data_IF_266522047207
#
_entry.id   IF_266522047207
#
_cell.length_a   1.000
_cell.length_b   1.000
_cell.length_c   1.000
_cell.angle_alpha   90.00
_cell.angle_beta   90.00
_cell.angle_gamma   90.00
#
_symmetry.space_group_name_H-M   'P 1'
#
loop_
_entity.id
_entity.type
_entity.pdbx_description
1 polymer ?
#
# COMPACT_ATOMS: atom_id res chain seq x y z
N UNK A 1 -36.45 -18.90 15.04
CA UNK A 1 -36.41 -17.70 14.75
C UNK A 1 -35.63 -17.42 15.48
N UNK A 2 -34.56 -17.09 14.91
CA UNK A 2 -32.88 -17.01 14.50
C UNK A 2 -33.04 -15.51 14.51
N UNK A 3 -33.00 -14.56 15.38
CA UNK A 3 -33.42 -13.16 15.09
C UNK A 3 -31.69 -12.32 14.39
N UNK A 4 -31.96 -11.66 13.04
CA UNK A 4 -30.79 -11.24 12.23
C UNK A 4 -30.53 -9.90 12.74
N UNK A 5 -29.48 -9.78 13.63
CA UNK A 5 -28.83 -8.80 14.09
C UNK A 5 -27.60 -8.09 13.54
N UNK A 6 -27.09 -8.75 12.01
CA UNK A 6 -26.69 -8.38 11.57
C UNK A 6 -26.54 -7.02 11.03
N UNK A 7 -26.73 -5.94 11.12
CA UNK A 7 -26.30 -4.56 10.55
C UNK A 7 -25.61 -3.92 11.30
N UNK A 8 -24.50 -3.73 11.11
CA UNK A 8 -23.22 -2.92 10.96
C UNK A 8 -23.35 -2.31 12.84
N UNK A 9 -22.41 -2.89 12.95
CA UNK A 9 -21.78 -2.65 14.03
C UNK A 9 -19.81 -2.11 13.55
N UNK A 10 -19.72 -0.97 12.99
CA UNK A 10 -18.48 -0.60 13.08
C UNK A 10 -17.95 -0.58 14.85
N UNK A 11 -16.62 -1.18 14.67
CA UNK A 11 -15.78 -1.20 15.99
C UNK A 11 -15.36 0.52 16.32
N UNK A 12 -15.85 0.73 17.64
CA UNK A 12 -15.48 1.99 18.55
C UNK A 12 -13.99 2.28 18.00
N UNK A 13 -13.70 3.38 17.39
CA UNK A 13 -12.70 4.05 17.64
C UNK A 13 -12.04 5.25 18.62
N UNK A 14 -10.87 5.30 19.04
CA UNK A 14 -10.45 6.69 19.93
C UNK A 14 -11.81 8.18 19.50
N UNK A 15 -11.94 8.12 18.36
CA UNK A 15 -12.60 9.21 17.71
C UNK A 15 -14.44 9.28 17.95
N UNK A 16 -15.00 7.89 18.58
CA UNK A 16 -16.24 7.41 18.95
C UNK A 16 -16.82 8.70 20.16
N UNK A 17 -18.04 8.91 19.42
CA UNK A 17 -19.43 9.85 20.40
C UNK A 17 -19.33 8.52 21.20
N UNK A 18 -19.98 8.92 22.64
CA UNK A 18 -21.05 8.40 23.04
C UNK A 18 -21.91 7.15 22.98
N UNK A 19 -22.38 8.00 21.70
CA UNK A 19 -23.66 7.24 21.15
C UNK A 19 -23.53 6.21 20.50
N UNK A 20 -22.05 6.14 19.73
CA UNK A 20 -21.50 5.05 19.18
C UNK A 20 -21.17 3.85 20.19
N UNK A 21 -20.41 4.42 20.84
CA UNK A 21 -19.79 3.33 21.74
C UNK A 21 -21.42 3.21 22.78
N UNK A 22 -22.07 3.52 23.08
CA UNK A 22 -23.91 2.86 23.65
C UNK A 22 -24.25 1.76 22.47
N UNK A 23 -24.40 2.30 20.93
CA UNK A 23 -24.85 1.57 20.04
C UNK A 23 -23.87 -0.01 19.77
N UNK A 24 -22.95 -0.17 20.29
CA UNK A 24 -21.69 -0.58 20.11
C UNK A 24 -21.59 -2.38 21.66
N UNK A 25 -22.13 -1.19 22.45
CA UNK A 25 -22.14 -2.23 23.72
C UNK A 25 -23.69 -2.73 23.70
N UNK A 26 -24.60 -1.98 23.08
CA UNK A 26 -26.11 -2.68 23.18
C UNK A 26 -25.81 -3.77 21.82
N UNK A 27 -25.06 -3.63 21.27
CA UNK A 27 -24.95 -4.89 20.20
C UNK A 27 -23.83 -5.96 20.64
N UNK A 28 -23.25 -5.92 21.45
CA UNK A 28 -22.81 -7.19 22.24
C UNK A 28 -23.59 -8.78 22.29
N UNK A 29 -24.45 -8.25 22.67
CA UNK A 29 -25.66 -9.37 23.50
C UNK A 29 -27.00 -8.33 24.18
N UNK A 30 -28.00 -8.98 24.29
CA UNK A 30 -29.24 -8.25 24.80
C UNK A 30 -29.15 -7.75 26.24
N UNK A 31 -28.42 -8.93 26.77
CA UNK A 31 -27.89 -8.45 28.41
C UNK A 31 -26.98 -7.44 28.51
N UNK A 32 -26.57 -6.71 27.50
CA UNK A 32 -26.01 -5.40 27.30
C UNK A 32 -26.36 -3.82 27.33
N UNK A 33 -27.97 -4.62 26.73
CA UNK A 33 -28.51 -3.04 26.07
C UNK A 33 -28.83 -2.18 27.56
N UNK A 34 -29.11 -2.77 28.80
CA UNK A 34 -28.76 -1.76 30.09
C UNK A 34 -27.49 -0.65 30.32
N UNK A 35 -26.70 -1.70 29.58
CA UNK A 35 -25.00 -0.53 29.90
C UNK A 35 -24.82 0.18 29.39
N UNK A 36 -25.68 0.12 28.06
CA UNK A 36 -25.85 1.24 26.65
C UNK A 36 -26.23 2.37 27.16
N UNK A 37 -26.68 2.62 28.03
CA UNK A 37 -27.46 4.00 28.68
C UNK A 37 -26.24 4.22 29.65
N UNK A 38 -26.34 3.45 30.51
CA UNK A 38 -24.86 4.00 31.70
C UNK A 38 -23.86 4.27 30.94
N UNK A 39 -23.51 4.25 29.86
CA UNK A 39 -22.00 4.26 29.31
C UNK A 39 -22.26 6.08 28.70
N UNK A 40 -23.13 5.92 27.92
CA UNK A 40 -24.00 7.24 27.34
C UNK A 40 -24.41 8.27 28.05
N UNK A 41 -24.57 8.09 29.79
CA UNK A 41 -25.36 8.98 30.42
C UNK A 41 -23.70 9.41 30.92
N UNK A 42 -22.67 8.54 31.49
CA UNK A 42 -21.72 8.47 31.64
C UNK A 42 -20.41 9.22 30.90
N UNK A 43 -20.87 9.56 29.75
CA UNK A 43 -20.01 10.18 28.73
C UNK A 43 -19.10 9.21 28.24
N UNK A 44 -18.74 8.16 27.89
CA UNK A 44 -17.99 7.41 28.01
C UNK A 44 -17.82 7.46 26.30
N UNK A 45 -16.82 8.14 25.49
CA UNK A 45 -16.21 8.09 23.86
C UNK A 45 -15.32 6.81 24.28
N UNK A 46 -14.90 6.61 23.09
CA UNK A 46 -14.33 5.59 22.53
C UNK A 46 -12.72 5.72 23.11
N UNK A 47 -12.29 6.70 23.46
CA UNK A 47 -11.10 6.86 23.69
C UNK A 47 -10.88 6.58 25.06
N UNK A 48 -11.95 6.85 26.45
CA UNK A 48 -12.31 6.40 27.12
C UNK A 48 -12.81 4.88 27.53
N UNK A 49 -13.62 4.59 26.44
CA UNK A 49 -14.01 2.98 26.35
C UNK A 49 -12.66 2.27 26.26
N UNK A 50 -11.86 2.24 24.85
CA UNK A 50 -10.42 1.51 25.28
C UNK A 50 -9.63 1.00 26.55
N UNK A 51 -9.62 2.50 27.40
CA UNK A 51 -8.72 2.59 28.22
C UNK A 51 -9.72 1.99 29.82
N UNK A 52 -10.55 1.57 29.15
CA UNK A 52 -12.04 0.97 30.78
C UNK A 52 -10.88 0.03 31.26
N UNK A 53 -11.13 0.13 33.05
CA UNK A 53 -10.97 -0.68 33.79
C UNK A 53 -11.85 -1.69 34.19
N UNK A 54 -11.65 -2.69 34.97
CA UNK A 54 -12.48 -3.40 35.90
C UNK A 54 -12.90 -2.47 36.85
N UNK A 55 -12.04 -1.26 37.44
CA UNK A 55 -12.47 -0.89 38.42
C UNK A 55 -13.47 0.72 38.12
N UNK A 56 -13.20 1.01 36.82
CA UNK A 56 -14.14 1.95 35.92
C UNK A 56 -15.57 1.53 36.11
N UNK A 57 -15.37 0.15 35.64
CA UNK A 57 -16.78 -1.03 35.19
C UNK A 57 -17.80 -0.92 36.68
N UNK A 58 -16.65 -1.21 37.68
CA UNK A 58 -17.52 -1.18 38.93
C UNK A 58 -18.06 0.39 39.31
N UNK A 59 -17.42 1.29 39.65
CA UNK A 59 -17.87 2.72 39.85
C UNK A 59 -19.20 2.80 38.64
N UNK A 60 -19.37 2.13 37.48
CA UNK A 60 -20.32 2.70 36.54
C UNK A 60 -21.32 1.87 36.82
N UNK A 61 -21.38 0.71 38.81
CA UNK A 61 -22.66 0.01 38.79
C UNK A 61 -22.81 -1.26 38.03
N UNK A 62 -21.37 -1.60 36.93
CA UNK A 62 -21.52 -3.25 36.46
C UNK A 62 -20.48 -3.93 37.03
N UNK A 63 -21.22 -4.86 38.19
CA UNK A 63 -20.44 -5.73 39.40
C UNK A 63 -20.06 -6.93 38.97
N UNK A 64 -21.27 -7.11 38.02
CA UNK A 64 -21.17 -8.61 37.77
C UNK A 64 -20.26 -9.09 37.04
N UNK A 65 -18.54 -10.12 37.42
CA UNK A 65 -17.82 -10.29 37.27
C UNK A 65 -17.78 -11.37 35.56
N UNK A 66 -18.51 -11.60 35.35
CA UNK A 66 -19.31 -12.41 34.22
C UNK A 66 -19.06 -11.10 32.88
N UNK A 67 -19.64 -10.41 33.27
CA UNK A 67 -20.15 -8.85 32.45
C UNK A 67 -19.17 -8.23 32.38
N UNK A 68 -18.48 -8.07 33.51
CA UNK A 68 -17.14 -7.10 33.14
C UNK A 68 -15.70 -8.06 32.23
N UNK A 69 -16.08 -9.41 32.07
CA UNK A 69 -14.72 -10.27 31.65
C UNK A 69 -15.45 -9.95 29.85
N UNK A 70 -16.26 -9.83 29.62
CA UNK A 70 -17.11 -9.86 28.58
C UNK A 70 -16.81 -8.30 27.96
N UNK A 71 -16.99 -7.24 28.65
CA UNK A 71 -16.76 -5.42 28.04
C UNK A 71 -15.46 -5.96 27.91
N UNK A 72 -14.54 -6.16 28.82
CA UNK A 72 -12.85 -6.54 29.17
C UNK A 72 -12.40 -7.01 27.26
N UNK A 73 -12.96 -8.19 27.48
CA UNK A 73 -12.55 -9.02 26.40
C UNK A 73 -12.82 -8.56 24.98
N UNK A 74 -14.20 -7.54 24.89
CA UNK A 74 -14.88 -7.27 23.50
C UNK A 74 -13.17 -5.81 23.77
N UNK A 75 -13.38 -4.82 24.36
CA UNK A 75 -12.41 -4.01 24.35
C UNK A 75 -10.58 -4.56 23.66
N UNK A 76 -10.56 -5.52 24.35
CA UNK A 76 -9.04 -5.93 24.33
C UNK A 76 -9.23 -6.58 22.86
N UNK A 77 -10.21 -6.95 22.49
CA UNK A 77 -10.05 -7.59 20.81
C UNK A 77 -10.10 -6.31 19.77
N UNK A 78 -10.95 -5.02 20.27
CA UNK A 78 -10.82 -3.98 19.58
C UNK A 78 -9.35 -3.24 19.73
N UNK A 79 -8.58 -3.30 20.78
CA UNK A 79 -7.25 -2.70 21.04
C UNK A 79 -6.35 -3.56 20.30
N UNK A 80 -6.34 -4.78 20.23
CA UNK A 80 -5.67 -6.34 19.46
C UNK A 80 -5.91 -5.40 18.01
N UNK A 81 -6.72 -5.54 17.51
CA UNK A 81 -7.47 -5.26 16.18
C UNK A 81 -6.63 -3.73 15.63
N UNK A 82 -7.11 -2.68 16.99
CA UNK A 82 -6.06 -1.59 16.23
C UNK A 82 -4.71 -1.45 16.27
N UNK A 83 -4.10 -2.24 17.22
CA UNK A 83 -2.71 -2.53 17.07
C UNK A 83 -2.04 -3.20 15.86
N UNK A 84 -2.89 -4.61 15.65
CA UNK A 84 -2.57 -5.10 14.44
C UNK A 84 -2.82 -4.75 13.56
N UNK A 85 -4.07 -3.97 12.93
CA UNK A 85 -3.65 -2.14 11.74
C UNK A 85 -2.31 -1.08 12.34
N UNK A 86 -2.42 -0.97 13.26
CA UNK A 86 -1.32 -0.05 13.27
C UNK A 86 0.42 -1.06 13.59
N UNK A 87 -0.13 -2.00 13.57
CA UNK A 87 1.46 -2.68 13.52
C UNK A 87 1.67 -3.27 11.87
N UNK A 88 0.47 -3.45 11.02
CA UNK A 88 0.52 -3.49 9.59
C UNK A 88 0.84 -1.90 8.91
N UNK A 89 0.71 -1.07 9.87
CA UNK A 89 0.72 -0.07 9.26
C UNK A 89 1.73 0.49 9.76
N UNK A 90 2.41 -0.02 11.00
CA UNK A 90 3.87 0.25 11.21
C UNK A 90 5.16 -0.72 10.89
N UNK A 91 4.79 -1.74 10.01
CA UNK A 91 5.35 -2.71 9.19
C UNK A 91 5.34 -2.07 8.23
N UNK A 92 4.24 -1.23 7.65
CA UNK A 92 4.58 0.09 6.44
C UNK A 92 5.30 0.86 7.01
N UNK A 93 5.60 1.57 8.24
CA UNK A 93 6.24 2.93 8.45
C UNK A 93 7.43 2.40 9.01
N UNK A 94 8.02 1.25 9.87
CA UNK A 94 9.20 0.75 10.03
C UNK A 94 10.19 0.31 8.87
N UNK A 95 9.55 -0.20 7.60
CA UNK A 95 9.58 0.04 6.63
C UNK A 95 10.56 1.26 5.83
N UNK A 96 10.03 1.95 6.18
CA UNK A 96 10.39 3.17 5.43
C UNK A 96 11.92 4.10 6.18
N UNK A 97 12.89 3.48 6.83
CA UNK A 97 14.02 3.43 7.12
C UNK A 97 15.05 2.44 6.73
N UNK A 98 14.65 1.02 5.99
CA UNK A 98 15.68 0.33 5.01
C UNK A 98 14.81 -0.04 4.02
N UNK A 99 13.33 0.63 3.62
CA UNK A 99 13.23 0.33 1.87
C UNK A 99 12.86 1.54 1.29
N UNK A 100 13.55 2.90 1.59
CA UNK A 100 13.71 3.45 0.39
C UNK A 100 14.76 3.53 -0.41
N UNK A 101 15.69 2.64 -0.13
CA UNK A 101 16.59 2.48 -0.75
C UNK A 101 16.58 1.39 -2.22
N UNK A 102 15.90 0.47 -2.23
CA UNK A 102 15.52 -0.21 -3.74
C UNK A 102 14.51 0.35 -4.39
N UNK A 103 13.39 0.77 -4.01
CA UNK A 103 12.46 1.91 -4.57
C UNK A 103 12.96 2.91 -5.71
N UNK A 104 13.68 3.56 -4.44
CA UNK A 104 14.22 4.96 -4.73
C UNK A 104 15.71 4.55 -5.93
N UNK A 105 16.01 3.25 -5.76
CA UNK A 105 17.43 3.30 -6.44
C UNK A 105 17.16 2.74 -8.03
N UNK A 106 15.82 1.45 -7.88
CA UNK A 106 14.90 1.46 -9.09
C UNK A 106 14.58 2.49 -10.25
N UNK A 107 13.91 3.49 -9.21
CA UNK A 107 13.37 4.63 -9.93
C UNK A 107 14.83 5.48 -10.49
N UNK A 108 15.61 5.62 -9.81
CA UNK A 108 16.70 6.68 -9.78
C UNK A 108 17.55 5.19 -11.57
N UNK A 109 17.32 4.47 -11.71
CA UNK A 109 17.74 3.33 -12.21
C UNK A 109 17.21 3.87 -13.61
N UNK A 110 15.70 3.37 -13.58
CA UNK A 110 14.79 3.50 -14.67
C UNK A 110 15.27 4.95 -15.34
N UNK A 111 15.20 6.07 -14.55
CA UNK A 111 15.14 7.84 -15.01
C UNK A 111 16.65 7.77 -15.90
N UNK A 112 17.71 7.62 -15.09
CA UNK A 112 18.90 6.72 -15.79
C UNK A 112 18.96 6.61 -16.74
N UNK A 113 18.52 5.30 -17.31
CA UNK A 113 18.21 3.78 -18.24
C UNK A 113 17.62 5.04 -19.15
N UNK A 114 16.12 5.57 -18.89
CA UNK A 114 15.58 6.55 -19.95
C UNK A 114 16.26 7.47 -20.26
N UNK A 115 16.64 8.90 -19.54
CA UNK A 115 17.96 9.40 -20.26
C UNK A 115 19.02 8.87 -20.94
N UNK A 116 19.48 7.94 -20.86
CA UNK A 116 20.37 7.66 -21.59
C UNK A 116 20.11 6.99 -22.86
N UNK A 117 18.61 7.08 -22.86
CA UNK A 117 18.24 6.55 -24.50
C UNK A 117 18.06 7.71 -25.21
N UNK A 118 17.37 8.68 -24.48
CA UNK A 118 17.35 9.80 -24.93
C UNK A 118 18.06 10.31 -25.71
N UNK A 119 19.27 10.58 -24.91
CA UNK A 119 20.56 11.27 -25.43
C UNK A 119 21.07 10.54 -26.42
N UNK A 120 21.14 9.02 -26.66
CA UNK A 120 21.73 8.48 -27.88
C UNK A 120 20.95 8.78 -28.77
N UNK A 121 19.32 8.83 -28.57
CA UNK A 121 18.47 9.46 -29.90
C UNK A 121 18.67 10.42 -30.58
N UNK A 122 19.17 11.55 -29.38
CA UNK A 122 19.57 12.66 -29.59
C UNK A 122 20.99 13.13 -30.34
N UNK A 123 21.84 12.30 -30.08
CA UNK A 123 23.01 12.07 -30.57
C UNK A 123 22.93 11.85 -32.15
N UNK A 124 22.44 10.67 -31.88
CA UNK A 124 21.94 9.89 -33.50
C UNK A 124 21.31 10.99 -34.66
N UNK A 125 20.15 11.79 -34.08
CA UNK A 125 19.75 12.46 -34.80
C UNK A 125 20.25 13.90 -34.84
N UNK A 126 21.26 14.53 -34.43
CA UNK A 126 22.39 15.42 -34.48
C UNK A 126 23.20 15.04 -35.56
N UNK A 127 23.63 13.97 -35.29
CA UNK A 127 24.61 13.67 -36.33
C UNK A 127 23.91 13.33 -37.71
N UNK A 128 22.97 13.11 -38.11
CA UNK A 128 21.87 12.80 -39.57
C UNK A 128 21.91 14.38 -39.87
N UNK A 129 21.89 15.65 -38.75
CA UNK A 129 21.21 17.12 -39.32
C UNK A 129 22.61 18.00 -39.54
N UNK A 130 23.79 17.47 -38.66
CA UNK A 130 24.61 18.43 -39.40
C UNK A 130 25.73 18.54 -40.54
N UNK A 131 25.88 16.33 -40.75
CA UNK A 131 26.21 16.52 -41.77
C UNK A 131 25.67 15.96 -43.04
N UNK A 132 25.55 16.56 -44.12
CA UNK A 132 25.43 15.12 -45.28
C UNK A 132 26.31 14.49 -45.91
N UNK A 133 27.15 14.37 -45.21
CA UNK A 133 28.49 13.38 -45.79
C UNK A 133 28.85 12.56 -44.88
N UNK A 134 29.07 10.94 -45.70
CA UNK A 134 28.79 9.67 -45.27
C UNK A 134 30.61 9.85 -44.31
N UNK A 135 30.77 9.93 -42.96
CA UNK A 135 31.50 9.95 -41.73
C UNK A 135 31.20 8.53 -41.38
N UNK A 136 32.18 7.62 -41.68
CA UNK A 136 31.53 6.09 -41.53
C UNK A 136 31.42 6.04 -39.73
N UNK A 137 30.40 5.27 -39.54
CA UNK A 137 30.26 4.79 -38.34
C UNK A 137 31.09 4.20 -37.16
N UNK A 138 31.94 4.85 -36.33
CA UNK A 138 32.77 4.26 -35.58
C UNK A 138 32.22 3.02 -34.45
N UNK A 139 31.19 2.47 -35.00
CA UNK A 139 30.47 0.74 -34.43
C UNK A 139 29.49 0.28 -35.48
N UNK A 140 29.80 -0.16 -36.13
CA UNK A 140 28.65 -1.13 -36.59
C UNK A 140 26.94 -0.98 -36.69
N UNK A 141 25.82 -0.80 -37.04
CA UNK A 141 24.63 -0.48 -37.28
C UNK A 141 24.41 -1.62 -35.67
N UNK A 142 24.79 -2.57 -36.12
CA UNK A 142 24.50 -3.95 -35.52
C UNK A 142 24.78 -3.53 -33.82
N UNK A 143 25.92 -3.13 -33.30
CA UNK A 143 26.44 -2.69 -32.32
C UNK A 143 25.36 -2.10 -32.02
N UNK A 144 24.99 -0.80 -32.06
CA UNK A 144 24.32 0.07 -32.15
C UNK A 144 22.66 0.00 -32.05
N UNK A 145 22.42 -1.58 -32.66
CA UNK A 145 21.09 -2.25 -32.06
C UNK A 145 21.01 -2.77 -31.34
N UNK A 146 22.35 -3.17 -30.55
CA UNK A 146 22.35 -4.10 -29.40
C UNK A 146 22.53 -3.65 -28.23
N UNK A 147 23.54 -2.72 -28.28
CA UNK A 147 23.09 -1.27 -27.10
C UNK A 147 21.64 -1.07 -27.04
N UNK A 148 21.05 -0.56 -27.86
CA UNK A 148 19.63 -0.43 -27.85
C UNK A 148 18.60 -1.57 -27.10
N UNK A 149 19.11 -2.78 -28.02
CA UNK A 149 17.95 -3.98 -27.54
C UNK A 149 18.69 -4.28 -25.71
N UNK A 150 20.07 -3.67 -25.67
CA UNK A 150 20.10 -4.23 -24.18
C UNK A 150 19.64 -3.12 -23.18
N UNK A 151 19.64 -1.91 -23.51
CA UNK A 151 18.80 -0.87 -22.96
C UNK A 151 17.54 -1.04 -22.55
N UNK A 152 16.62 -1.59 -23.69
CA UNK A 152 15.29 -1.73 -23.89
C UNK A 152 15.01 -3.37 -22.61
N UNK A 153 16.07 -4.19 -22.55
CA UNK A 153 15.85 -5.18 -22.07
C UNK A 153 16.11 -4.79 -20.40
N UNK A 154 17.05 -4.54 -20.33
CA UNK A 154 17.29 -3.03 -19.07
C UNK A 154 16.57 -2.80 -18.13
N UNK A 155 15.27 -2.18 -19.13
CA UNK A 155 14.37 -0.69 -18.48
C UNK A 155 13.34 -2.33 -18.64
N UNK A 156 12.85 -2.86 -18.66
CA UNK A 156 11.76 -4.39 -19.04
C UNK A 156 11.94 -5.14 -18.17
N UNK A 157 13.74 -5.77 -17.61
CA UNK A 157 13.32 -6.63 -16.46
C UNK A 157 13.39 -5.25 -15.11
N UNK A 158 13.84 -4.08 -15.13
CA UNK A 158 13.12 -3.26 -13.86
C UNK A 158 11.85 -3.10 -13.80
N UNK A 159 11.27 -3.25 -14.53
CA UNK A 159 9.16 -2.84 -14.86
C UNK A 159 8.68 -4.37 -14.51
N UNK A 160 9.77 -5.46 -14.77
CA UNK A 160 9.29 -6.94 -14.33
C UNK A 160 9.52 -7.06 -12.68
N UNK A 161 9.84 -6.05 -12.25
CA UNK A 161 10.48 -6.81 -10.48
C UNK A 161 9.14 -5.77 -9.68
N UNK A 162 8.80 -6.79 -8.50
CA UNK A 162 8.31 -5.54 -7.46
C UNK A 162 8.83 -4.42 -6.88
N UNK A 163 8.28 -2.87 -7.20
CA UNK A 163 6.83 -3.00 -6.67
C UNK A 163 6.16 -2.46 -8.29
N UNK A 164 6.86 -2.25 -9.21
CA UNK A 164 6.49 -2.19 -10.79
C UNK A 164 6.00 -3.58 -11.43
N UNK A 165 6.06 -4.29 -11.21
CA UNK A 165 5.43 -5.85 -12.10
C UNK A 165 3.71 -5.92 -11.36
N UNK A 166 3.10 -4.92 -10.39
CA UNK A 166 1.71 -5.15 -9.94
C UNK A 166 1.27 -3.58 -10.15
N UNK A 167 1.89 -2.67 -10.45
CA UNK A 167 1.14 -1.09 -11.40
C UNK A 167 0.76 -1.08 -12.44
N UNK A 168 -0.77 -1.47 -13.07
CA UNK A 168 -1.36 -1.41 -14.10
C UNK A 168 -0.58 0.20 -15.05
N UNK A 169 -0.02 1.01 -14.54
CA UNK A 169 -0.20 1.98 -15.18
C UNK A 169 1.09 1.93 -16.08
N UNK A 170 2.46 0.84 -15.60
CA UNK A 170 2.97 0.35 -16.59
C UNK A 170 2.91 -0.80 -17.51
N UNK A 171 2.01 -1.34 -17.49
CA UNK A 171 1.29 -2.47 -18.31
C UNK A 171 1.52 -1.87 -20.03
N UNK A 172 1.11 -0.49 -20.73
CA UNK A 172 0.79 -0.19 -21.26
C UNK A 172 2.80 0.00 -22.44
N UNK A 173 3.45 0.83 -21.20
CA UNK A 173 4.89 0.90 -21.55
C UNK A 173 5.41 -0.64 -21.55
N UNK A 174 4.90 -1.64 -20.73
CA UNK A 174 6.07 -3.27 -21.15
C UNK A 174 5.84 -3.88 -22.13
N UNK A 175 4.26 -3.61 -22.86
CA UNK A 175 4.01 -3.80 -24.22
C UNK A 175 3.93 -3.08 -24.97
N UNK A 176 4.91 -1.96 -25.01
CA UNK A 176 5.70 -1.17 -26.41
C UNK A 176 6.69 -1.65 -26.13
N UNK A 177 8.02 -1.75 -25.00
CA UNK A 177 8.87 -2.61 -24.77
C UNK A 177 9.32 -3.37 -25.74
N UNK A 178 8.67 -4.48 -25.24
CA UNK A 178 8.32 -5.94 -26.04
C UNK A 178 8.22 -5.78 -27.07
N UNK A 179 7.83 -5.08 -27.54
CA UNK A 179 6.97 -4.76 -29.05
C UNK A 179 8.20 -4.33 -29.85
N UNK A 180 9.13 -3.23 -29.19
CA UNK A 180 10.27 -3.11 -29.86
C UNK A 180 11.64 -3.68 -29.90
N UNK A 181 12.08 -4.59 -28.52
CA UNK A 181 12.64 -5.68 -28.31
C UNK A 181 13.02 -7.06 -29.68
N UNK A 182 11.46 -7.16 -29.87
CA UNK A 182 11.02 -8.25 -30.94
C UNK A 182 11.48 -7.44 -32.32
N UNK A 183 11.10 -6.18 -32.50
CA UNK A 183 11.40 -5.79 -33.91
C UNK A 183 12.74 -5.50 -34.02
N UNK A 184 13.48 -4.94 -32.99
CA UNK A 184 14.98 -4.94 -33.08
C UNK A 184 15.67 -6.21 -33.05
N UNK A 185 15.36 -7.38 -33.00
CA UNK A 185 15.94 -8.68 -32.93
C UNK A 185 15.93 -9.04 -34.15
N UNK A 186 14.29 -9.08 -34.87
CA UNK A 186 14.03 -9.45 -36.16
C UNK A 186 15.19 -8.77 -37.22
N UNK A 187 15.55 -7.44 -36.83
CA UNK A 187 16.42 -7.01 -38.11
C UNK A 187 18.05 -7.00 -37.46
N UNK A 188 18.13 -7.22 -36.29
CA UNK A 188 19.83 -8.47 -35.97
C UNK A 188 20.15 -9.71 -36.57
N UNK A 189 18.85 -10.24 -36.86
CA UNK A 189 18.72 -11.67 -37.48
C UNK A 189 18.62 -12.05 -39.04
N UNK A 190 18.74 -10.93 -39.66
CA UNK A 190 19.02 -10.56 -41.21
C UNK A 190 20.21 -9.94 -41.70
#
# INVERSE_FOLDING_TARGET
>A
MEQVFHHFQQDPTETSSPTEVRLWIEGLDYNFLLYGEIFERAEINGERLLNITQQRLTELGITRTDHQDILLKAVANICRKIQVEEQAMQEEDQNDKKMPTRFGKQSEHLEHAIDRVLVMISERRRARSLHGTIEQPPHNILAAALELTNMVKMILNILERPPFDCMSEFSSLKSHLIKHITLLKHFSEQ
#
